data_IF_353315140934
#
_entry.id   IF_353315140934
#
_cell.length_a   1.000
_cell.length_b   1.000
_cell.length_c   1.000
_cell.angle_alpha   90.00
_cell.angle_beta   90.00
_cell.angle_gamma   90.00
#
_symmetry.space_group_name_H-M   'P 1'
#
loop_
_entity.id
_entity.type
_entity.pdbx_description
1 polymer ?
#
# COMPACT_ATOMS: atom_id res chain seq x y z
N UNK A 1 3.92 -17.02 3.15
CA UNK A 1 3.02 -15.99 3.03
C UNK A 1 2.87 -15.82 4.52
N UNK A 2 3.08 -14.84 5.25
CA UNK A 2 2.50 -14.66 6.38
C UNK A 2 1.52 -13.03 6.56
N UNK A 3 -0.02 -13.41 6.92
CA UNK A 3 -0.17 -11.85 7.70
C UNK A 3 -0.81 -11.88 8.78
N UNK A 4 -0.08 -11.19 9.51
CA UNK A 4 -0.14 -11.34 11.23
C UNK A 4 -1.56 -10.31 11.44
N UNK A 5 -1.79 -9.55 10.91
CA UNK A 5 -2.84 -8.92 10.98
C UNK A 5 -4.64 -9.96 10.96
N UNK A 6 -4.77 -10.86 9.83
CA UNK A 6 -5.40 -11.79 10.02
C UNK A 6 -4.94 -12.83 10.78
N UNK A 7 -3.92 -13.62 11.10
CA UNK A 7 -3.56 -14.91 11.50
C UNK A 7 -2.29 -14.73 12.10
N UNK A 8 -1.86 -15.72 12.71
CA UNK A 8 -0.58 -16.04 13.46
C UNK A 8 -0.22 -17.11 12.71
N UNK A 9 -0.63 -18.15 11.73
CA UNK A 9 -0.31 -18.77 11.05
C UNK A 9 0.25 -18.48 9.99
N UNK A 10 1.92 -18.86 9.44
CA UNK A 10 2.55 -18.78 8.62
C UNK A 10 2.23 -19.57 7.40
N UNK A 11 1.92 -19.82 5.96
CA UNK A 11 1.47 -20.62 5.13
C UNK A 11 2.76 -20.64 4.25
N UNK A 12 2.69 -22.16 3.44
CA UNK A 12 3.74 -22.48 2.68
C UNK A 12 2.64 -22.07 1.30
N UNK A 13 3.58 -21.87 -0.06
CA UNK A 13 3.28 -21.05 -1.21
C UNK A 13 4.12 -22.19 -2.13
N UNK A 14 3.49 -22.55 -2.88
CA UNK A 14 4.51 -22.86 -4.32
C UNK A 14 4.24 -21.73 -5.98
N UNK A 15 5.17 -21.77 -6.09
CA UNK A 15 4.81 -20.73 -7.17
C UNK A 15 5.24 -21.56 -8.55
N UNK A 16 4.29 -22.24 -9.44
CA UNK A 16 4.44 -23.17 -10.45
C UNK A 16 3.79 -22.53 -11.78
N UNK A 17 5.41 -23.09 -12.75
CA UNK A 17 4.51 -22.89 -14.02
C UNK A 17 4.36 -23.86 -14.75
N UNK A 18 2.94 -23.57 -15.83
CA UNK A 18 2.19 -24.67 -16.56
C UNK A 18 3.11 -25.00 -18.00
N UNK A 19 3.73 -25.73 -17.45
CA UNK A 19 4.83 -26.63 -18.22
C UNK A 19 4.47 -27.89 -19.37
N UNK A 20 3.24 -28.30 -19.18
CA UNK A 20 2.34 -29.28 -19.90
C UNK A 20 2.53 -29.24 -21.20
N UNK A 21 2.69 -27.57 -21.83
CA UNK A 21 2.60 -27.70 -23.20
C UNK A 21 0.70 -27.83 -23.71
N UNK A 22 -0.04 -27.62 -22.51
CA UNK A 22 -1.31 -27.78 -23.09
C UNK A 22 -2.03 -26.45 -21.99
N UNK A 23 -2.73 -25.91 -21.97
CA UNK A 23 -4.17 -25.30 -21.00
C UNK A 23 -4.75 -26.03 -19.79
N UNK A 24 -4.27 -25.84 -19.39
CA UNK A 24 -4.78 -26.55 -17.74
C UNK A 24 -6.24 -25.80 -17.24
N UNK A 25 -7.36 -26.49 -17.32
CA UNK A 25 -8.49 -26.08 -17.33
C UNK A 25 -8.47 -25.91 -16.06
N UNK A 26 -9.89 -25.12 -15.12
CA UNK A 26 -10.73 -24.75 -14.02
C UNK A 26 -10.66 -26.00 -13.41
N UNK A 27 -10.53 -26.40 -12.00
CA UNK A 27 -11.21 -27.68 -11.63
C UNK A 27 -10.44 -28.09 -9.94
N UNK A 28 -11.47 -28.61 -9.49
CA UNK A 28 -10.49 -29.11 -8.31
C UNK A 28 -9.25 -30.00 -7.86
N UNK A 29 -8.17 -29.36 -7.37
CA UNK A 29 -7.25 -30.02 -7.12
C UNK A 29 -6.63 -30.49 -5.60
N UNK A 30 -6.27 -31.78 -5.80
CA UNK A 30 -5.83 -31.96 -4.23
C UNK A 30 -4.33 -31.86 -4.37
N UNK A 31 -3.92 -30.88 -3.03
CA UNK A 31 -2.52 -30.42 -2.52
C UNK A 31 -1.80 -32.03 -1.55
N UNK A 32 -0.74 -32.20 -2.33
CA UNK A 32 -0.10 -33.11 -1.37
C UNK A 32 1.56 -32.47 -1.02
N UNK A 33 1.88 -32.74 0.17
CA UNK A 33 3.22 -32.13 0.40
C UNK A 33 3.61 -33.85 1.48
N UNK A 34 4.86 -33.85 0.93
CA UNK A 34 5.63 -34.48 1.36
C UNK A 34 4.99 -36.05 1.39
N UNK A 35 4.26 -36.40 -0.18
CA UNK A 35 3.00 -37.62 0.12
C UNK A 35 2.24 -37.80 1.28
N UNK A 36 1.68 -36.41 2.18
CA UNK A 36 0.53 -36.30 2.74
C UNK A 36 -0.44 -35.45 2.27
N UNK A 37 -1.73 -36.16 2.01
CA UNK A 37 -2.82 -34.66 1.79
C UNK A 37 -2.97 -33.41 2.81
N UNK A 38 -2.27 -32.69 2.17
CA UNK A 38 -2.68 -31.19 2.80
C UNK A 38 -3.78 -30.38 2.79
N UNK A 39 -4.60 -30.43 1.32
CA UNK A 39 -6.34 -29.73 0.88
C UNK A 39 -6.45 -30.16 0.28
N UNK A 40 -7.57 -29.20 -0.47
CA UNK A 40 -8.20 -29.34 -1.55
C UNK A 40 -8.07 -27.81 -1.81
N UNK A 41 -8.19 -27.17 -3.25
CA UNK A 41 -8.57 -25.92 -3.84
C UNK A 41 -9.01 -26.05 -4.75
N UNK A 42 -9.65 -25.32 -5.91
CA UNK A 42 -10.04 -24.65 -6.54
C UNK A 42 -8.94 -24.02 -7.48
N UNK A 43 -8.38 -24.55 -8.48
CA UNK A 43 -7.47 -24.04 -9.76
C UNK A 43 -7.98 -23.25 -10.24
N UNK A 44 -7.83 -22.07 -11.06
CA UNK A 44 -8.28 -21.40 -12.03
C UNK A 44 -8.20 -21.96 -13.74
N UNK A 45 -8.24 -21.59 -14.92
CA UNK A 45 -7.65 -21.87 -16.23
C UNK A 45 -6.26 -21.30 -16.17
N UNK A 46 -5.14 -22.20 -16.26
CA UNK A 46 -3.76 -21.68 -16.46
C UNK A 46 -3.38 -22.10 -17.64
N UNK A 47 -2.94 -21.21 -18.54
CA UNK A 47 -2.73 -21.17 -20.00
C UNK A 47 -1.22 -21.84 -19.77
N UNK A 48 -0.77 -22.19 -21.54
CA UNK A 48 0.72 -23.23 -21.06
C UNK A 48 1.27 -21.42 -20.97
N UNK A 49 2.70 -22.37 -20.17
CA UNK A 49 3.64 -21.00 -19.79
C UNK A 49 3.20 -20.23 -19.00
N UNK A 50 2.10 -20.22 -18.14
CA UNK A 50 1.67 -19.13 -17.01
C UNK A 50 2.01 -20.21 -15.77
N UNK A 51 2.44 -18.94 -15.34
CA UNK A 51 2.74 -18.89 -13.26
C UNK A 51 1.56 -19.21 -12.53
N UNK A 52 1.19 -19.91 -11.63
CA UNK A 52 0.19 -19.89 -10.67
C UNK A 52 1.09 -20.66 -9.37
N UNK A 53 0.21 -19.82 -8.13
CA UNK A 53 0.01 -20.03 -6.93
C UNK A 53 -0.66 -21.38 -6.39
N UNK A 54 -0.28 -21.89 -5.60
CA UNK A 54 -0.82 -23.41 -4.70
C UNK A 54 -0.11 -23.39 -3.03
N UNK A 55 -1.42 -23.42 -2.93
CA UNK A 55 -1.38 -23.06 -1.44
C UNK A 55 -0.63 -24.60 -0.81
N UNK A 56 0.19 -24.71 0.42
CA UNK A 56 0.67 -25.64 0.61
C UNK A 56 0.40 -25.79 2.39
N UNK A 57 -0.74 -24.78 2.44
CA UNK A 57 -0.85 -25.34 3.77
C UNK A 57 0.33 -24.19 5.24
N UNK A 58 -0.46 -24.74 5.69
CA UNK A 58 0.47 -23.71 7.66
C UNK A 58 1.69 -24.65 7.35
N UNK A 59 2.56 -23.71 7.67
CA UNK A 59 4.01 -24.27 8.19
C UNK A 59 3.78 -23.88 10.06
N UNK A 60 3.87 -25.19 10.70
CA UNK A 60 3.81 -25.13 11.98
C UNK A 60 5.21 -25.08 12.90
N UNK A 61 6.11 -24.89 12.06
CA UNK A 61 7.66 -24.28 12.50
C UNK A 61 7.94 -22.43 11.97
N UNK A 62 6.70 -22.20 11.59
CA UNK A 62 6.48 -20.39 11.66
C UNK A 62 5.94 -20.04 12.04
N UNK A 63 5.51 -19.22 13.16
CA UNK A 63 4.42 -18.23 13.76
C UNK A 63 5.14 -16.49 13.65
N UNK A 64 3.82 -16.04 13.34
CA UNK A 64 3.47 -14.88 13.27
C UNK A 64 2.99 -14.09 14.54
N UNK A 65 3.47 -12.66 14.81
CA UNK A 65 3.12 -11.97 15.56
C UNK A 65 3.11 -10.66 14.82
N UNK A 66 1.77 -9.44 15.63
CA UNK A 66 1.74 -8.41 15.28
C UNK A 66 1.11 -7.52 16.42
N UNK A 67 2.34 -6.54 16.85
CA UNK A 67 2.06 -6.00 18.27
C UNK A 67 1.73 -4.34 17.65
N UNK A 68 0.70 -3.92 18.35
CA UNK A 68 0.82 -2.25 18.41
C UNK A 68 1.54 -1.64 19.42
N UNK A 69 2.89 -0.97 19.23
CA UNK A 69 4.28 -0.93 20.01
C UNK A 69 3.99 0.29 20.55
N UNK A 70 3.32 1.56 20.07
CA UNK A 70 2.98 3.05 19.97
C UNK A 70 1.55 3.50 19.66
N UNK A 71 0.98 4.22 20.22
CA UNK A 71 -0.18 4.90 19.78
C UNK A 71 0.01 6.23 20.29
N UNK A 72 0.99 6.87 19.59
CA UNK A 72 0.21 8.66 19.65
C UNK A 72 -1.15 9.47 19.11
N UNK A 73 -1.88 10.02 20.09
CA UNK A 73 -2.74 11.03 19.62
C UNK A 73 -2.69 12.66 19.91
N UNK A 74 -1.99 13.44 18.96
CA UNK A 74 -1.97 14.78 19.26
C UNK A 74 -3.03 15.54 18.86
N UNK A 75 -3.25 17.13 18.99
CA UNK A 75 -4.25 17.71 18.32
C UNK A 75 -3.29 19.21 17.93
N UNK A 76 -2.86 19.60 17.02
CA UNK A 76 -2.71 20.66 16.28
C UNK A 76 -3.00 21.36 15.28
N UNK A 77 -3.78 22.61 15.83
CA UNK A 77 -4.37 23.40 15.22
C UNK A 77 -5.82 22.89 14.45
N UNK A 78 -6.39 23.14 15.85
CA UNK A 78 -7.95 21.59 15.46
C UNK A 78 -8.04 20.92 14.72
N UNK A 79 -6.70 20.10 14.18
CA UNK A 79 -6.85 18.78 13.60
C UNK A 79 -6.09 17.89 14.61
N UNK A 80 -6.46 17.13 14.30
CA UNK A 80 -6.45 15.21 15.09
C UNK A 80 -4.71 14.73 14.38
N UNK A 81 -3.77 14.37 14.88
CA UNK A 81 -2.76 13.76 14.09
C UNK A 81 -2.81 12.35 15.07
N UNK A 82 -3.06 11.17 14.18
CA UNK A 82 -2.74 10.10 15.21
C UNK A 82 -1.32 9.04 14.20
N UNK A 83 -0.68 8.74 15.38
CA UNK A 83 0.41 8.21 14.88
C UNK A 83 0.47 6.78 15.63
N UNK A 84 0.78 5.77 14.63
CA UNK A 84 0.42 3.96 15.18
C UNK A 84 1.91 3.71 14.70
N UNK A 85 2.49 3.12 15.68
CA UNK A 85 3.81 1.95 15.83
C UNK A 85 3.51 0.58 15.82
N UNK A 86 3.47 0.14 14.44
CA UNK A 86 3.27 -1.65 14.68
C UNK A 86 4.51 -2.36 14.67
N UNK A 87 4.72 -3.61 15.59
CA UNK A 87 5.72 -4.63 14.91
C UNK A 87 5.44 -5.94 14.80
N UNK A 88 5.86 -6.61 13.99
CA UNK A 88 5.70 -7.88 13.15
C UNK A 88 6.67 -8.32 13.09
N UNK A 89 6.91 -9.48 13.85
CA UNK A 89 7.62 -10.49 14.28
C UNK A 89 7.39 -11.83 13.66
N UNK A 90 8.40 -12.57 13.19
CA UNK A 90 8.31 -14.44 12.53
C UNK A 90 8.99 -14.91 13.33
N UNK A 91 8.60 -15.31 13.95
CA UNK A 91 9.20 -17.14 14.82
C UNK A 91 9.75 -18.24 14.01
N UNK A 92 11.18 -18.25 13.58
CA UNK A 92 11.54 -19.44 12.54
C UNK A 92 12.01 -20.46 13.67
N UNK A 93 11.12 -21.63 13.80
CA UNK A 93 12.08 -22.60 14.57
C UNK A 93 12.44 -23.97 14.03
N UNK A 94 12.57 -23.57 11.89
CA UNK A 94 13.78 -24.20 11.36
C UNK A 94 14.97 -24.52 11.78
N UNK A 95 15.55 -25.14 11.60
CA UNK A 95 17.55 -24.76 11.48
C UNK A 95 17.95 -24.18 10.53
N UNK A 96 17.14 -23.32 9.79
CA UNK A 96 17.67 -22.44 8.77
C UNK A 96 16.79 -21.11 8.57
N UNK A 97 17.53 -20.44 7.79
CA UNK A 97 16.93 -18.79 7.16
C UNK A 97 15.75 -19.28 5.88
N UNK A 98 14.46 -18.78 6.26
CA UNK A 98 12.90 -18.92 5.73
C UNK A 98 12.94 -17.49 4.84
N UNK A 99 12.57 -17.32 4.01
CA UNK A 99 11.94 -16.62 3.12
C UNK A 99 10.66 -16.22 3.46
N UNK A 100 10.14 -15.01 3.75
CA UNK A 100 8.76 -14.80 4.33
C UNK A 100 8.53 -14.24 3.73
N UNK A 101 7.33 -13.36 3.12
CA UNK A 101 6.53 -12.69 2.41
C UNK A 101 5.46 -11.94 3.53
N UNK A 102 5.91 -10.83 3.99
CA UNK A 102 4.72 -10.64 4.85
C UNK A 102 3.87 -9.52 4.30
N UNK A 103 2.35 -9.83 4.48
CA UNK A 103 1.72 -8.62 4.47
C UNK A 103 0.86 -7.89 5.47
N UNK A 104 0.98 -6.49 5.72
CA UNK A 104 0.20 -6.11 6.37
C UNK A 104 -0.73 -4.91 5.62
N UNK A 105 -1.58 -3.82 6.20
CA UNK A 105 -2.49 -3.35 5.54
C UNK A 105 -2.50 -1.41 6.02
N UNK A 106 -2.44 -0.45 5.25
CA UNK A 106 -3.19 0.83 5.61
C UNK A 106 -3.82 0.91 5.92
N UNK A 107 -4.60 1.33 7.28
CA UNK A 107 -6.15 1.63 7.61
C UNK A 107 -6.98 1.74 6.39
N UNK A 108 -7.58 1.52 5.73
CA UNK A 108 -8.56 1.74 4.68
C UNK A 108 -10.09 2.87 5.35
N UNK A 109 -10.57 3.87 4.92
CA UNK A 109 -11.86 4.44 5.21
C UNK A 109 -12.87 4.42 4.09
N UNK A 110 -13.84 4.19 4.04
CA UNK A 110 -14.28 3.55 2.97
C UNK A 110 -15.09 4.79 2.34
N UNK A 111 -14.83 6.41 2.66
CA UNK A 111 -14.80 7.67 2.05
C UNK A 111 -13.17 8.04 2.16
N UNK A 112 -12.63 8.21 0.99
CA UNK A 112 -11.41 8.47 0.51
C UNK A 112 -11.33 9.88 1.16
N UNK A 113 -12.27 10.68 1.40
CA UNK A 113 -12.23 12.43 1.74
C UNK A 113 -12.15 12.70 3.39
N UNK A 114 -12.26 11.67 4.18
CA UNK A 114 -12.19 11.98 5.67
C UNK A 114 -10.76 11.52 6.52
N UNK A 115 -9.61 10.42 5.76
CA UNK A 115 -8.88 10.37 6.19
C UNK A 115 -7.80 10.31 5.14
N UNK A 116 -6.24 10.68 5.34
CA UNK A 116 -5.21 10.78 4.49
C UNK A 116 -4.05 9.47 5.68
N UNK A 117 -3.72 8.70 5.23
CA UNK A 117 -3.27 7.77 5.74
C UNK A 117 -1.76 7.93 5.06
N UNK A 118 -0.79 7.57 5.78
CA UNK A 118 0.62 7.55 5.45
C UNK A 118 1.61 6.79 6.11
N UNK A 119 2.37 5.91 5.41
CA UNK A 119 3.33 5.30 5.64
C UNK A 119 4.14 5.77 5.99
N UNK A 120 5.22 5.74 7.09
CA UNK A 120 6.20 6.40 7.92
C UNK A 120 6.99 5.39 7.67
N UNK A 121 8.54 5.75 8.63
CA UNK A 121 9.83 4.65 8.32
C UNK A 121 9.42 3.67 8.39
N UNK A 122 10.27 2.34 7.48
CA UNK A 122 10.06 0.84 8.21
C UNK A 122 11.49 0.82 8.12
N UNK A 123 11.42 -0.19 9.16
CA UNK A 123 13.10 -0.73 9.81
C UNK A 123 13.11 -2.32 8.14
N UNK A 124 12.35 -2.12 7.16
CA UNK A 124 12.72 -2.65 6.13
C UNK A 124 11.94 -2.30 5.29
N UNK A 125 12.56 -2.53 3.60
CA UNK A 125 11.75 -1.47 2.28
C UNK A 125 10.75 -2.44 2.17
N UNK A 126 9.85 -1.81 1.65
CA UNK A 126 8.81 -2.25 0.75
C UNK A 126 9.33 -3.32 -0.33
N UNK A 127 8.56 -4.45 -0.69
CA UNK A 127 8.98 -5.35 -1.58
C UNK A 127 8.64 -4.70 -3.13
N UNK A 128 9.48 -4.96 -4.05
CA UNK A 128 10.05 -4.20 -5.17
C UNK A 128 9.88 -5.18 -5.90
N UNK A 129 9.03 -6.61 -5.63
CA UNK A 129 8.27 -6.67 -6.92
C UNK A 129 7.02 -6.39 -8.16
N UNK A 130 7.26 -6.35 -9.32
CA UNK A 130 6.57 -5.82 -9.93
C UNK A 130 4.88 -5.47 -10.21
N UNK A 131 4.54 -6.74 -9.95
CA UNK A 131 3.11 -7.27 -9.42
C UNK A 131 2.58 -6.81 -8.40
N UNK A 132 3.56 -6.71 -7.05
CA UNK A 132 2.74 -5.75 -5.71
C UNK A 132 2.95 -4.66 -6.12
N UNK A 133 3.51 -3.53 -6.80
CA UNK A 133 4.09 -2.49 -7.08
C UNK A 133 2.21 -2.39 -7.86
N UNK A 134 2.24 -2.67 -8.58
CA UNK A 134 1.12 -2.52 -9.94
C UNK A 134 -0.15 -2.74 -8.90
N UNK A 135 -0.32 -3.83 -8.40
CA UNK A 135 -2.05 -4.38 -8.27
C UNK A 135 -2.06 -4.58 -6.49
N UNK A 136 -1.39 -4.53 -5.76
CA UNK A 136 -1.28 -4.50 -4.46
C UNK A 136 -1.24 -3.18 -3.90
N UNK A 137 -0.10 -2.37 -3.74
CA UNK A 137 0.41 -1.43 -3.57
C UNK A 137 -0.67 -0.10 -3.54
N UNK A 138 -1.24 0.25 -4.59
CA UNK A 138 -2.38 0.82 -4.80
C UNK A 138 -3.63 0.80 -4.27
N UNK A 139 -3.79 -0.47 -3.81
CA UNK A 139 -5.03 -0.80 -2.74
C UNK A 139 -4.84 -0.76 -0.72
N UNK A 140 -3.33 -0.22 -0.98
CA UNK A 140 -2.88 0.41 0.27
C UNK A 140 -2.62 -1.24 1.37
N UNK A 141 -2.18 -2.41 0.41
CA UNK A 141 -1.63 -3.44 0.76
C UNK A 141 -0.02 -3.15 1.07
N UNK A 142 0.69 -3.71 2.34
CA UNK A 142 2.16 -3.42 2.08
C UNK A 142 2.62 -4.77 2.32
N UNK A 143 3.60 -5.21 1.23
CA UNK A 143 4.23 -6.64 1.83
C UNK A 143 5.61 -6.17 1.90
N UNK A 144 6.20 -7.07 2.95
CA UNK A 144 7.78 -7.02 2.87
C UNK A 144 8.53 -8.57 2.36
N UNK A 145 9.30 -8.47 1.72
CA UNK A 145 9.70 -9.82 1.18
C UNK A 145 11.20 -9.88 2.06
N UNK A 146 11.32 -10.73 3.16
CA UNK A 146 12.18 -10.82 4.38
C UNK A 146 13.02 -12.35 4.34
N UNK A 147 14.08 -11.88 4.86
CA UNK A 147 15.05 -13.57 5.34
C UNK A 147 14.70 -13.32 6.59
N UNK A 148 14.39 -14.35 7.36
CA UNK A 148 13.66 -14.98 8.79
C UNK A 148 14.92 -15.74 8.80
N UNK A 149 16.10 -15.57 9.96
CA UNK A 149 16.73 -16.48 10.41
C UNK A 149 16.04 -17.60 11.13
N UNK A 150 16.82 -18.75 11.58
CA UNK A 150 16.49 -19.96 12.53
C UNK A 150 16.96 -19.38 13.56
N UNK A 151 15.84 -19.27 14.68
CA UNK A 151 16.00 -18.86 16.40
C UNK A 151 14.96 -19.63 16.95
N UNK A 152 15.71 -19.79 18.08
CA UNK A 152 14.26 -20.34 19.05
C UNK A 152 13.54 -19.28 19.71
N UNK A 153 13.96 -18.15 19.57
CA UNK A 153 13.90 -17.15 20.30
C UNK A 153 12.73 -16.08 18.88
N UNK A 154 11.46 -15.46 18.65
CA UNK A 154 11.19 -14.43 18.83
C UNK A 154 11.86 -13.54 18.06
N UNK A 155 12.20 -13.00 16.85
CA UNK A 155 13.25 -12.04 15.94
C UNK A 155 12.26 -10.93 15.73
N UNK A 156 12.32 -9.59 15.73
CA UNK A 156 11.58 -9.07 15.03
C UNK A 156 11.49 -8.88 13.66
N UNK A 157 11.06 -9.06 12.64
CA UNK A 157 10.89 -9.11 11.25
C UNK A 157 10.82 -7.84 10.07
N UNK A 158 9.72 -6.73 11.07
CA UNK A 158 9.36 -5.41 10.36
C UNK A 158 8.89 -4.96 11.75
N UNK A 159 9.51 -3.60 12.03
CA UNK A 159 8.82 -2.38 12.48
C UNK A 159 8.28 -1.33 11.22
N UNK A 160 7.01 -1.15 11.87
CA UNK A 160 6.80 -0.03 10.31
C UNK A 160 6.11 1.28 11.42
N UNK A 161 6.16 2.45 10.85
CA UNK A 161 5.36 3.26 11.47
C UNK A 161 4.12 4.11 10.61
N UNK A 162 2.87 4.35 10.82
CA UNK A 162 2.33 4.68 10.71
C UNK A 162 1.67 6.55 11.20
N UNK A 163 1.17 7.27 9.96
CA UNK A 163 0.86 8.39 10.33
C UNK A 163 -0.33 8.97 9.35
N UNK A 164 -1.53 8.86 10.43
CA UNK A 164 -2.68 8.93 10.25
C UNK A 164 -3.98 10.22 10.36
N UNK A 165 -3.99 11.36 9.60
CA UNK A 165 -4.33 12.38 9.67
C UNK A 165 -5.62 12.87 9.05
N UNK A 166 -6.75 13.15 9.29
CA UNK A 166 -7.87 14.36 8.90
C UNK A 166 -7.66 14.63 7.31
N UNK A 167 -8.29 14.43 6.43
CA UNK A 167 -8.10 15.62 5.36
C UNK A 167 -9.15 16.58 5.32
N UNK A 168 -8.44 17.55 5.84
CA UNK A 168 -8.83 19.10 6.23
C UNK A 168 -9.45 19.68 4.95
N UNK A 169 -10.79 19.77 4.44
CA UNK A 169 -11.49 20.37 3.26
C UNK A 169 -10.82 21.50 3.54
N UNK A 170 -10.51 22.45 2.24
CA UNK A 170 -10.22 23.99 2.11
C UNK A 170 -11.42 24.32 2.28
N UNK A 171 -11.50 25.37 3.22
CA UNK A 171 -12.94 26.15 3.69
C UNK A 171 -12.57 26.90 2.17
N UNK A 172 -13.97 27.33 1.92
CA UNK A 172 -14.06 27.57 0.59
C UNK A 172 -13.81 29.73 2.00
N UNK A 173 -13.10 30.77 1.01
CA UNK A 173 -12.06 31.67 1.44
C UNK A 173 -13.95 32.54 1.99
N UNK A 174 -14.01 32.90 2.74
CA UNK A 174 -14.75 33.29 2.91
C UNK A 174 -15.13 34.85 2.08
N UNK A 175 -16.45 34.69 1.01
CA UNK A 175 -16.03 36.25 0.36
C UNK A 175 -15.74 37.45 1.29
N UNK A 176 -14.78 38.31 1.09
CA UNK A 176 -14.87 39.75 1.54
C UNK A 176 -15.37 40.26 0.99
N UNK A 177 -16.79 41.09 1.56
CA UNK A 177 -17.25 41.92 1.28
C UNK A 177 -16.65 43.06 0.42
N UNK A 178 -17.16 43.03 -1.37
CA UNK A 178 -16.34 43.98 -1.80
C UNK A 178 -16.54 45.18 -1.28
N UNK A 179 -15.50 45.85 -0.94
CA UNK A 179 -15.53 47.87 -0.49
C UNK A 179 -16.55 48.18 -1.55
N UNK A 180 -17.14 49.02 -0.99
CA UNK A 180 -17.95 49.63 -1.82
C UNK A 180 -17.47 50.64 -2.61
N UNK A 181 -17.58 50.77 -4.37
CA UNK A 181 -17.41 51.44 -5.25
C UNK A 181 -17.29 52.77 -5.09
N UNK A 182 -15.43 53.63 -4.78
CA UNK A 182 -15.79 54.85 -4.93
C UNK A 182 -16.44 55.41 -6.03
N UNK A 183 -17.42 56.83 -5.49
CA UNK A 183 -18.53 57.39 -7.10
C UNK A 183 -17.04 57.54 -7.95
N UNK A 184 -17.44 57.75 -9.30
CA UNK A 184 -16.11 58.17 -9.93
C UNK A 184 -16.38 59.71 -10.27
N UNK A 185 -15.22 60.45 -10.29
CA UNK A 185 -15.02 61.84 -10.31
C UNK A 185 -15.25 61.89 -11.44
N UNK A 186 -15.92 62.93 -12.12
CA UNK A 186 -15.83 63.68 -13.32
C UNK A 186 -15.10 64.21 -13.97
N UNK A 187 -14.22 63.73 -15.47
CA UNK A 187 -13.86 64.30 -16.16
C UNK A 187 -12.78 65.14 -16.66
N UNK A 188 -11.07 64.80 -16.99
CA UNK A 188 -10.39 65.73 -17.32
C UNK A 188 -10.01 65.10 -18.59
N UNK A 189 -10.22 65.52 -19.65
CA UNK A 189 -9.74 65.21 -21.34
C UNK A 189 -8.21 64.94 -21.39
N UNK A 190 -7.71 63.90 -22.19
CA UNK A 190 -6.54 63.82 -22.49
C UNK A 190 -6.80 63.69 -23.92
N UNK A 191 -5.96 63.92 -24.57
CA UNK A 191 -5.81 63.82 -26.58
C UNK A 191 -5.24 62.70 -26.58
N UNK A 192 -5.59 62.30 -27.95
CA UNK A 192 -5.37 60.80 -29.03
C UNK A 192 -3.89 61.51 -28.99
N UNK A 193 -2.82 60.06 -29.11
CA UNK A 193 -1.45 60.09 -29.84
C UNK A 193 -1.61 58.57 -30.64
N UNK A 194 -1.52 58.55 -31.61
CA UNK A 194 -1.72 57.26 -32.80
C UNK A 194 -0.19 56.44 -32.75
N UNK A 195 -0.11 55.43 -32.68
CA UNK A 195 0.71 54.99 -33.33
C UNK A 195 0.92 53.23 -33.31
N UNK A 196 1.35 52.45 -34.42
CA UNK A 196 0.52 51.20 -34.55
C UNK A 196 1.16 50.23 -34.15
N UNK A 197 1.49 48.82 -33.73
CA UNK A 197 1.29 47.28 -34.15
C UNK A 197 2.97 46.99 -34.20
N UNK A 198 3.13 45.66 -33.51
CA UNK A 198 2.12 44.54 -33.82
C UNK A 198 2.65 43.11 -33.11
N UNK A 199 2.13 42.36 -33.25
CA UNK A 199 1.87 40.99 -32.33
C UNK A 199 3.25 39.65 -32.75
N UNK A 200 3.10 39.48 -31.99
CA UNK A 200 4.10 37.93 -32.40
C UNK A 200 3.90 36.95 -31.37
N UNK A 201 3.55 35.74 -32.41
CA UNK A 201 3.12 34.11 -31.92
C UNK A 201 4.61 33.63 -31.96
N UNK A 202 4.63 32.23 -30.91
CA UNK A 202 5.05 31.18 -31.15
C UNK A 202 6.50 30.82 -30.08
N UNK A 203 5.77 29.49 -29.64
CA UNK A 203 5.44 27.99 -29.73
C UNK A 203 6.46 26.92 -28.54
N UNK A 204 5.74 26.12 -28.41
CA UNK A 204 6.12 24.98 -27.60
C UNK A 204 7.34 23.99 -28.16
N UNK A 205 7.70 23.14 -27.26
CA UNK A 205 9.10 22.47 -27.55
C UNK A 205 8.36 21.20 -26.36
N UNK A 206 8.80 19.67 -27.35
CA UNK A 206 8.32 18.41 -26.84
C UNK A 206 8.80 18.23 -25.59
#
# INVERSE_FOLDING_TARGET
MATPVLSTQVYREAFVENTSGLDMLEGPVSVYLEKRFVGRAEMQTVAQGETFVIGLGADPRLRAKRELTDKTDKIQGGNRLVSLSVRLQIENFHGRAIAVRIFDRLPHTGRKDDLRVTLGESSAELSKDPVYIRSERPLGLLRWDVEVPASFHAREAVRRHLRIHPRVRPQPRAHQPRRPEAKPVPGGVREDDEGPRPALIRVTRL
#
